data_IF_049736232345
#
_entry.id   IF_049736232345
#
_cell.length_a   1.000
_cell.length_b   1.000
_cell.length_c   1.000
_cell.angle_alpha   90.00
_cell.angle_beta   90.00
_cell.angle_gamma   90.00
#
_symmetry.space_group_name_H-M   'P 1'
#
loop_
_entity.id
_entity.type
_entity.pdbx_description
1 polymer ?
#
# COMPACT_ATOMS: atom_id res chain seq x y z
N UNK A 1 -10.53 78.87 16.17
CA UNK A 1 -9.47 78.00 16.86
C UNK A 1 -9.59 75.99 16.18
N UNK A 2 -9.20 75.34 15.56
CA UNK A 2 -10.34 74.17 15.55
C UNK A 2 -9.00 73.68 15.55
N UNK A 3 -9.21 72.14 16.62
CA UNK A 3 -8.81 71.41 17.13
C UNK A 3 -8.80 70.11 16.18
N UNK A 4 -8.07 69.72 15.27
CA UNK A 4 -8.05 68.32 14.58
C UNK A 4 -7.81 67.43 15.26
N UNK A 5 -8.13 66.40 15.78
CA UNK A 5 -8.38 65.05 16.43
C UNK A 5 -7.99 64.05 15.32
N UNK A 6 -6.37 63.59 14.81
CA UNK A 6 -6.31 62.81 14.25
C UNK A 6 -6.19 61.34 14.45
N UNK A 7 -6.97 60.79 14.53
CA UNK A 7 -7.58 59.12 14.93
C UNK A 7 -6.91 58.27 14.44
N UNK A 8 -5.68 57.70 15.04
CA UNK A 8 -4.76 57.10 14.77
C UNK A 8 -5.27 55.27 14.76
N UNK A 9 -6.10 54.53 13.61
CA UNK A 9 -5.87 53.02 13.14
C UNK A 9 -4.90 52.65 13.25
N UNK A 10 -4.80 51.80 14.33
CA UNK A 10 -3.57 50.44 14.09
C UNK A 10 -4.33 49.27 13.59
N UNK A 11 -3.71 49.09 12.33
CA UNK A 11 -3.94 47.62 11.65
C UNK A 11 -3.68 46.87 12.04
N UNK A 12 -3.97 45.73 13.29
CA UNK A 12 -3.51 44.72 13.29
C UNK A 12 -3.52 43.53 12.48
N UNK A 13 -2.54 43.26 11.88
CA UNK A 13 -1.45 42.25 11.05
C UNK A 13 -2.41 40.81 11.69
N UNK A 14 -3.17 39.89 11.90
CA UNK A 14 -3.42 38.81 12.65
C UNK A 14 -2.90 37.67 11.39
N UNK A 15 -1.22 37.21 11.81
CA UNK A 15 -0.99 36.50 10.80
C UNK A 15 -1.45 35.22 11.39
N UNK A 16 -2.62 34.44 11.07
CA UNK A 16 -2.95 32.82 11.28
C UNK A 16 -2.06 32.21 10.43
N UNK A 17 -1.06 31.35 11.30
CA UNK A 17 -0.71 30.16 10.79
C UNK A 17 -1.79 28.89 10.58
N UNK A 18 -2.12 29.17 9.24
CA UNK A 18 -3.15 27.68 8.84
C UNK A 18 -2.37 26.81 8.58
N UNK A 19 -1.96 25.95 9.83
CA UNK A 19 -1.38 24.62 9.49
C UNK A 19 -2.81 23.85 8.50
N UNK A 20 -2.22 23.93 7.26
CA UNK A 20 -3.41 22.71 5.97
C UNK A 20 -3.42 21.77 7.05
N UNK A 21 -4.14 20.62 7.41
CA UNK A 21 -4.26 19.09 7.65
C UNK A 21 -3.88 18.70 6.80
N UNK A 22 -2.50 18.02 6.25
CA UNK A 22 -2.33 16.88 5.79
C UNK A 22 -3.39 15.88 5.22
N UNK A 23 -3.89 16.39 3.97
CA UNK A 23 -4.80 15.65 2.89
C UNK A 23 -4.39 13.79 3.03
N UNK A 24 -5.47 13.64 3.31
CA UNK A 24 -4.72 12.26 3.39
C UNK A 24 -4.98 11.66 2.20
N UNK A 25 -4.14 11.51 1.53
CA UNK A 25 -4.09 10.79 -0.46
C UNK A 25 -5.09 9.91 -0.25
N UNK A 26 -6.21 10.23 -1.27
CA UNK A 26 -7.56 8.83 -0.66
C UNK A 26 -6.95 8.18 -2.05
N UNK A 27 -7.17 6.70 -1.84
CA UNK A 27 -7.11 5.86 -2.32
C UNK A 27 -7.14 5.34 -3.47
N UNK A 28 -6.93 4.50 -4.30
CA UNK A 28 -7.32 4.07 -5.81
C UNK A 28 -7.42 2.34 -5.86
N UNK A 29 -8.66 1.86 -5.87
CA UNK A 29 -9.13 0.53 -6.77
C UNK A 29 -8.22 0.31 -8.10
N UNK A 30 -6.65 -0.12 -7.80
CA UNK A 30 -6.20 -0.13 -9.05
C UNK A 30 -6.42 -1.93 -9.58
N UNK A 31 -6.31 -1.62 -10.87
CA UNK A 31 -6.82 -3.01 -11.78
C UNK A 31 -5.34 -3.74 -11.71
N UNK A 32 -5.71 -5.04 -11.82
CA UNK A 32 -4.31 -6.43 -12.04
C UNK A 32 -3.68 -6.20 -13.31
N UNK A 33 -4.28 -5.81 -14.35
CA UNK A 33 -4.26 -6.15 -15.80
C UNK A 33 -2.65 -6.23 -15.98
N UNK A 34 -1.71 -4.80 -15.24
CA UNK A 34 -0.50 -4.75 -15.25
C UNK A 34 0.27 -5.33 -14.85
N UNK A 35 -0.20 -6.47 -14.00
CA UNK A 35 0.61 -7.20 -13.41
C UNK A 35 1.43 -8.29 -14.49
N UNK A 36 2.50 -8.83 -14.30
CA UNK A 36 3.18 -9.48 -14.68
C UNK A 36 3.21 -11.10 -14.40
N UNK A 37 2.56 -12.14 -14.76
CA UNK A 37 2.48 -13.09 -14.68
C UNK A 37 2.52 -14.75 -15.71
N UNK A 38 3.53 -15.43 -15.21
CA UNK A 38 4.00 -16.74 -16.34
C UNK A 38 2.66 -17.73 -16.43
N UNK A 39 2.11 -17.78 -17.79
CA UNK A 39 0.56 -18.28 -17.64
C UNK A 39 1.10 -20.00 -17.89
N UNK A 40 2.42 -20.26 -17.93
CA UNK A 40 2.60 -21.68 -17.88
C UNK A 40 2.60 -22.33 -16.53
N UNK A 41 2.63 -21.27 -15.32
CA UNK A 41 2.41 -21.71 -13.85
C UNK A 41 1.24 -22.32 -13.66
N UNK A 42 0.97 -23.03 -12.59
CA UNK A 42 -0.62 -23.20 -11.84
C UNK A 42 -0.29 -22.88 -10.63
N UNK A 43 -1.53 -22.33 -9.71
CA UNK A 43 -1.82 -22.37 -8.62
C UNK A 43 -2.65 -22.13 -8.28
N UNK A 44 -3.10 -21.07 -7.19
CA UNK A 44 -3.96 -20.24 -6.93
C UNK A 44 -4.30 -19.19 -7.33
N UNK A 45 -5.78 -19.40 -7.89
CA UNK A 45 -6.19 -18.36 -8.81
C UNK A 45 -6.97 -17.02 -8.01
N UNK A 46 -6.48 -16.00 -8.05
CA UNK A 46 -7.60 -15.06 -6.99
C UNK A 46 -8.24 -13.60 -8.00
N UNK A 47 -8.94 -13.05 -7.62
CA UNK A 47 -9.39 -12.08 -8.77
C UNK A 47 -8.66 -10.94 -7.96
N UNK A 48 -8.95 -9.83 -8.94
CA UNK A 48 -8.71 -8.72 -8.10
C UNK A 48 -9.25 -7.96 -7.66
N UNK A 49 -9.44 -6.93 -6.55
CA UNK A 49 -9.67 -6.42 -5.57
C UNK A 49 -11.21 -5.24 -6.32
N UNK A 50 -10.38 -5.04 -7.38
CA UNK A 50 -11.50 -4.00 -8.31
C UNK A 50 -12.76 -4.48 -8.72
N UNK A 51 -12.41 -6.01 -8.98
CA UNK A 51 -13.24 -6.61 -9.58
C UNK A 51 -13.00 -7.02 -11.03
N UNK A 52 -12.18 -6.53 -11.65
CA UNK A 52 -11.36 -7.20 -12.88
C UNK A 52 -10.75 -8.54 -12.67
N UNK A 53 -10.25 -9.06 -13.75
CA UNK A 53 -9.74 -10.74 -13.98
C UNK A 53 -8.40 -10.04 -12.94
N UNK A 54 -7.84 -11.03 -12.16
CA UNK A 54 -6.66 -10.97 -11.35
C UNK A 54 -5.68 -12.16 -11.94
N UNK A 55 -4.59 -12.96 -10.96
CA UNK A 55 -3.41 -13.20 -11.53
C UNK A 55 -3.23 -15.12 -10.75
N UNK A 56 -2.72 -16.15 -11.08
CA UNK A 56 -2.19 -16.90 -10.37
C UNK A 56 -1.22 -16.58 -9.48
N UNK A 57 -0.96 -16.24 -8.14
CA UNK A 57 -0.39 -15.41 -7.27
C UNK A 57 1.13 -16.53 -7.50
N UNK A 58 1.06 -17.41 -7.79
CA UNK A 58 2.17 -18.21 -7.80
C UNK A 58 3.32 -17.98 -9.13
N UNK A 59 2.42 -17.62 -10.04
CA UNK A 59 2.70 -17.07 -11.27
C UNK A 59 3.73 -15.52 -11.31
N UNK A 60 2.95 -14.69 -10.64
CA UNK A 60 3.76 -13.64 -10.40
C UNK A 60 5.12 -13.20 -10.54
N UNK A 61 5.26 -12.45 -11.36
CA UNK A 61 6.66 -11.76 -11.70
C UNK A 61 7.09 -10.76 -11.59
N UNK A 62 7.98 -10.61 -10.67
CA UNK A 62 9.12 -9.10 -10.68
C UNK A 62 9.95 -8.24 -10.72
N UNK A 63 10.62 -7.60 -10.74
CA UNK A 63 10.61 -7.33 -8.94
C UNK A 63 9.26 -6.79 -8.54
N UNK A 64 8.74 -7.71 -7.16
CA UNK A 64 7.60 -7.20 -6.44
C UNK A 64 7.91 -7.32 -5.11
N UNK A 65 6.72 -6.82 -4.61
CA UNK A 65 6.70 -6.22 -3.16
C UNK A 65 5.44 -7.10 -2.83
N UNK A 66 4.70 -8.59 -2.05
CA UNK A 66 3.64 -8.43 -2.11
C UNK A 66 3.51 -8.39 -0.52
N UNK A 67 2.25 -7.85 -0.15
CA UNK A 67 2.33 -7.40 1.34
C UNK A 67 0.97 -8.25 1.56
N UNK A 68 0.37 -9.17 2.51
CA UNK A 68 -0.89 -9.58 2.68
C UNK A 68 -1.22 -9.06 4.28
N UNK A 69 -2.36 -9.13 3.77
CA UNK A 69 -3.29 -7.89 4.82
C UNK A 69 -4.58 -8.15 5.11
N UNK A 70 -5.19 -7.97 5.94
CA UNK A 70 -6.60 -7.77 5.75
C UNK A 70 -7.50 -5.84 6.78
N UNK A 71 -8.62 -5.89 6.25
CA UNK A 71 -9.17 -4.51 6.86
C UNK A 71 -9.26 -4.48 9.08
N UNK A 72 -9.32 -5.69 8.90
CA UNK A 72 -9.34 -6.33 10.14
C UNK A 72 -8.62 -6.34 10.93
N UNK A 73 -7.28 -6.24 10.67
CA UNK A 73 -5.66 -6.67 11.44
C UNK A 73 -5.51 -5.46 11.57
N UNK A 74 -5.52 -4.97 12.89
CA UNK A 74 -4.56 -3.55 13.89
C UNK A 74 -3.00 -3.95 13.30
N UNK A 75 -2.46 -3.98 13.00
CA UNK A 75 -1.35 -4.15 12.81
C UNK A 75 -1.06 -4.18 11.21
N UNK A 76 -1.61 -4.75 10.65
CA UNK A 76 -1.58 -3.97 9.07
C UNK A 76 -2.24 -2.87 8.76
N UNK A 77 -3.32 -2.23 9.35
CA UNK A 77 -3.41 -0.72 9.54
C UNK A 77 -2.35 -0.15 9.79
N UNK A 78 -1.88 -0.27 11.03
CA UNK A 78 -0.43 0.44 11.26
C UNK A 78 0.69 0.72 10.13
N UNK A 79 1.03 -0.20 9.72
CA UNK A 79 2.39 -0.33 8.64
C UNK A 79 2.12 0.20 6.71
N UNK A 80 0.31 0.12 6.67
CA UNK A 80 0.27 0.59 5.67
C UNK A 80 0.35 2.11 5.36
N UNK A 81 0.50 3.12 6.17
CA UNK A 81 0.91 4.45 6.07
C UNK A 81 2.56 4.26 5.34
N UNK A 82 3.45 3.29 5.69
CA UNK A 82 4.86 3.14 5.78
C UNK A 82 4.70 2.86 4.42
N UNK A 83 4.01 1.71 3.42
CA UNK A 83 3.74 0.90 2.09
C UNK A 83 3.19 2.61 1.62
N UNK A 84 2.73 3.42 1.46
CA UNK A 84 1.88 4.29 0.80
C UNK A 84 3.26 5.14 0.51
N UNK A 85 3.94 5.67 1.86
CA UNK A 85 5.29 6.57 1.62
C UNK A 85 6.56 5.91 0.53
N UNK A 86 6.36 4.53 0.85
CA UNK A 86 7.70 3.79 0.30
C UNK A 86 7.18 3.86 -1.13
N UNK A 87 6.29 3.57 -1.65
CA UNK A 87 5.54 3.14 -3.00
C UNK A 87 5.25 4.50 -3.25
N UNK A 88 5.40 5.63 -3.11
CA UNK A 88 5.15 7.29 -3.76
C UNK A 88 6.63 7.19 -4.74
N UNK A 89 7.80 6.62 -4.11
CA UNK A 89 9.05 6.28 -4.97
C UNK A 89 9.70 5.47 -5.53
N UNK A 90 8.56 4.20 -5.15
CA UNK A 90 8.96 2.77 -5.30
C UNK A 90 8.15 2.42 -6.62
N UNK A 91 7.41 2.81 -6.73
CA UNK A 91 5.98 2.88 -8.42
C UNK A 91 6.77 2.44 -9.60
N UNK A 92 7.85 2.97 -10.03
CA UNK A 92 8.42 3.24 -10.99
C UNK A 92 9.49 2.35 -11.36
N UNK A 93 10.07 1.43 -10.23
CA UNK A 93 11.35 0.57 -10.25
C UNK A 93 10.85 -0.91 -9.80
N UNK A 94 9.73 -0.98 -8.90
CA UNK A 94 9.17 -2.28 -8.92
C UNK A 94 7.54 -2.74 -8.80
N UNK A 95 7.17 -3.64 -8.65
CA UNK A 95 5.09 -3.83 -8.20
C UNK A 95 5.16 -3.71 -6.81
N UNK A 96 4.22 -3.07 -6.02
CA UNK A 96 3.93 -3.42 -5.18
C UNK A 96 2.45 -3.95 -5.13
N UNK A 97 2.42 -5.28 -4.67
CA UNK A 97 0.82 -6.27 -4.62
C UNK A 97 -0.42 -6.47 -3.25
N UNK A 98 -0.80 -5.62 -2.94
CA UNK A 98 -1.66 -6.19 -2.02
C UNK A 98 -2.06 -7.32 -2.51
N UNK A 99 -2.38 -8.59 -0.88
CA UNK A 99 -3.30 -9.71 -0.84
C UNK A 99 -3.92 -9.50 0.07
N UNK A 100 -5.47 -9.13 -0.14
CA UNK A 100 -6.78 -8.97 1.22
C UNK A 100 -7.20 -10.05 1.25
N UNK A 101 -7.07 -10.84 2.82
CA UNK A 101 -7.17 -12.46 3.01
C UNK A 101 -8.64 -11.70 4.32
N UNK A 102 -9.42 -13.21 3.99
CA UNK A 102 -10.26 -13.38 5.23
C UNK A 102 -11.20 -12.21 5.57
N UNK A 103 -11.63 -11.31 4.25
CA UNK A 103 -12.31 -10.31 4.60
C UNK A 103 -14.08 -10.82 4.88
N UNK A 104 -14.90 -10.37 6.03
CA UNK A 104 -16.42 -10.34 5.63
C UNK A 104 -16.86 -10.02 4.72
N UNK A 105 -16.81 -9.35 3.91
CA UNK A 105 -17.27 -8.56 2.92
C UNK A 105 -16.24 -7.76 2.19
N UNK A 106 -16.38 -8.19 0.80
CA UNK A 106 -15.25 -7.54 -0.44
C UNK A 106 -15.56 -5.88 -0.34
N UNK A 107 -16.40 -5.18 0.11
CA UNK A 107 -16.82 -3.76 0.76
C UNK A 107 -15.69 -3.55 1.74
N UNK A 108 -15.03 -3.97 2.60
CA UNK A 108 -14.70 -3.41 4.03
C UNK A 108 -12.72 -3.62 3.13
N UNK A 109 -12.65 -4.46 2.39
CA UNK A 109 -11.00 -4.19 1.84
C UNK A 109 -11.25 -3.00 0.85
N UNK A 110 -12.19 -2.83 -0.14
CA UNK A 110 -12.12 -1.98 -0.85
C UNK A 110 -12.40 -0.50 0.22
N UNK A 111 -13.23 -0.71 1.12
CA UNK A 111 -13.58 0.78 1.49
C UNK A 111 -11.93 0.97 2.67
N UNK A 112 -11.03 -0.18 3.02
CA UNK A 112 -9.71 0.07 3.52
C UNK A 112 -8.70 0.62 2.20
N UNK A 113 -8.83 0.45 1.17
CA UNK A 113 -7.97 0.49 -0.17
C UNK A 113 -7.94 1.65 -0.18
N UNK A 114 -9.60 2.54 -0.29
CA UNK A 114 -9.98 4.23 -0.86
C UNK A 114 -9.72 4.47 0.38
N UNK A 115 -9.98 4.68 2.01
CA UNK A 115 -9.38 5.25 3.21
C UNK A 115 -8.20 5.41 3.44
N UNK A 116 -7.02 4.29 3.14
CA UNK A 116 -6.00 4.56 3.21
C UNK A 116 -4.96 4.65 2.46
N UNK A 117 -4.96 5.26 1.23
CA UNK A 117 -4.23 6.25 0.12
C UNK A 117 -3.45 4.67 -0.14
N UNK A 118 -3.84 3.79 -0.65
CA UNK A 118 -3.69 2.84 -1.16
C UNK A 118 -3.51 2.92 -2.58
N UNK A 119 -2.60 2.74 -3.62
CA UNK A 119 -2.74 2.90 -4.60
C UNK A 119 -2.30 2.07 -5.78
N UNK A 120 -2.06 0.91 -5.31
CA UNK A 120 -1.19 -0.56 -6.02
C UNK A 120 -2.35 -1.28 -6.61
N UNK A 121 -2.26 -2.32 -7.12
CA UNK A 121 -3.03 -3.60 -6.99
C UNK A 121 -3.57 -4.19 -5.93
N UNK A 122 -4.03 -4.87 -5.76
CA UNK A 122 -4.40 -5.95 -4.86
C UNK A 122 -5.54 -7.09 -5.47
N UNK A 123 -5.24 -8.34 -4.95
CA UNK A 123 -6.06 -9.75 -4.86
C UNK A 123 -7.14 -9.66 -3.70
N UNK A 124 -8.25 -10.42 -3.74
CA UNK A 124 -8.62 -10.96 -3.19
C UNK A 124 -8.80 -12.15 -3.03
N UNK A 125 -8.72 -12.32 -1.84
CA UNK A 125 -8.43 -14.00 -1.03
C UNK A 125 -9.24 -14.01 -0.32
N UNK A 126 -10.99 -14.07 -0.01
CA UNK A 126 -11.73 -14.05 1.41
C UNK A 126 -11.99 -15.68 2.03
N UNK A 127 -11.14 -16.62 1.15
CA UNK A 127 -11.26 -18.06 1.84
C UNK A 127 -9.86 -18.25 2.71
N UNK A 128 -8.90 -17.61 2.60
CA UNK A 128 -6.98 -17.93 2.75
C UNK A 128 -7.02 -18.66 2.17
N UNK A 129 -7.44 -18.81 0.83
CA UNK A 129 -6.51 -20.32 -0.21
C UNK A 129 -5.34 -20.25 -0.56
N UNK A 130 -4.62 -18.65 0.15
CA UNK A 130 -3.34 -18.36 -0.25
C UNK A 130 -2.26 -18.90 1.12
N UNK A 131 -3.37 -19.17 2.49
CA UNK A 131 -2.08 -19.63 3.30
C UNK A 131 -1.15 -20.83 2.94
N UNK A 132 -1.77 -21.88 1.88
CA UNK A 132 -1.16 -22.90 1.58
C UNK A 132 0.41 -22.42 1.30
N UNK A 133 0.70 -21.81 -0.11
CA UNK A 133 1.60 -21.43 -0.42
C UNK A 133 2.06 -20.16 0.21
N UNK A 134 1.69 -19.30 0.76
CA UNK A 134 2.29 -17.84 0.97
C UNK A 134 2.66 -18.02 2.65
N UNK A 135 1.44 -19.13 3.61
CA UNK A 135 0.99 -19.24 5.10
C UNK A 135 0.48 -18.40 5.86
N UNK A 136 0.16 -18.90 6.77
CA UNK A 136 -0.65 -18.14 7.57
C UNK A 136 -0.29 -16.89 8.63
N UNK A 137 -1.48 -16.12 9.14
CA UNK A 137 -1.18 -15.50 9.28
C UNK A 137 -0.65 -13.73 8.90
N UNK A 138 -0.91 -12.33 9.46
CA UNK A 138 -1.21 -10.82 8.66
C UNK A 138 -0.51 -10.61 9.81
N UNK A 139 0.17 -9.26 9.44
CA UNK A 139 1.03 -9.26 8.02
C UNK A 139 1.92 -10.09 7.75
N UNK A 140 2.16 -10.10 6.42
CA UNK A 140 2.93 -11.07 5.52
C UNK A 140 3.84 -10.34 4.59
N UNK A 141 5.05 -10.18 4.27
CA UNK A 141 5.84 -9.34 3.47
C UNK A 141 6.52 -9.67 2.45
N UNK A 142 6.62 -9.96 1.38
CA UNK A 142 7.28 -11.26 0.22
C UNK A 142 7.88 -10.32 -0.67
N UNK A 143 9.57 -10.69 -1.23
CA UNK A 143 10.27 -9.78 -2.15
C UNK A 143 10.42 -10.67 -2.60
N UNK A 144 10.08 -10.73 -4.06
CA UNK A 144 10.16 -11.81 -5.41
C UNK A 144 10.92 -10.93 -6.32
N UNK A 145 11.69 -11.59 -6.46
CA UNK A 145 12.79 -11.37 -7.61
C UNK A 145 11.98 -11.25 -9.16
N UNK A 146 13.00 -10.88 -10.19
CA UNK A 146 11.96 -10.93 -11.80
C UNK A 146 11.88 -11.86 -12.27
N UNK A 147 12.35 -13.49 -11.13
CA UNK A 147 12.17 -14.38 -12.09
C UNK A 147 10.82 -15.49 -11.55
N UNK A 148 10.29 -14.76 -10.62
CA UNK A 148 9.01 -14.70 -9.67
C UNK A 148 9.28 -15.76 -8.72
N UNK A 149 10.72 -15.65 -8.25
CA UNK A 149 10.64 -16.14 -6.84
C UNK A 149 10.74 -15.32 -5.22
N UNK A 150 10.76 -15.98 -4.69
CA UNK A 150 10.45 -15.73 -3.26
C UNK A 150 11.77 -15.71 -2.98
N UNK A 151 12.77 -14.56 -2.83
CA UNK A 151 14.01 -14.02 -2.35
C UNK A 151 13.91 -14.04 -0.65
N UNK A 152 13.17 -13.25 -0.13
CA UNK A 152 12.90 -12.82 1.19
C UNK A 152 11.37 -12.60 1.51
N UNK A 153 11.29 -13.28 2.77
CA UNK A 153 9.58 -13.34 3.47
C UNK A 153 9.96 -12.69 5.07
N UNK A 154 9.29 -11.29 5.68
CA UNK A 154 9.14 -10.74 6.68
C UNK A 154 7.26 -11.58 7.36
N UNK A 155 7.92 -11.95 8.33
CA UNK A 155 6.46 -12.59 8.91
C UNK A 155 6.44 -11.01 10.03
N UNK A 156 5.19 -10.58 10.38
CA UNK A 156 4.98 -9.44 11.15
C UNK A 156 5.29 -8.25 10.37
N UNK A 157 5.07 -7.23 11.12
CA UNK A 157 5.08 -5.72 11.08
C UNK A 157 6.32 -5.37 10.26
N UNK A 158 6.47 -4.30 8.97
CA UNK A 158 7.45 -3.45 8.93
C UNK A 158 7.45 -2.45 10.18
N UNK A 159 8.33 -1.85 10.24
CA UNK A 159 8.30 -1.03 11.39
C UNK A 159 9.23 0.65 10.90
N UNK A 160 9.60 0.51 9.84
CA UNK A 160 9.83 1.53 9.11
C UNK A 160 9.60 1.75 7.77
N UNK A 161 9.32 3.00 7.10
CA UNK A 161 9.97 2.89 5.79
C UNK A 161 11.49 2.43 5.26
N UNK A 162 12.45 2.94 6.15
CA UNK A 162 13.83 2.76 5.91
C UNK A 162 13.83 1.12 5.85
N UNK A 163 13.20 0.45 7.42
CA UNK A 163 13.62 -0.92 7.00
C UNK A 163 12.98 -1.32 5.25
N UNK A 164 12.10 -0.89 4.88
CA UNK A 164 11.36 -1.31 3.81
C UNK A 164 12.37 -1.01 2.71
N UNK A 165 12.92 -0.16 2.61
CA UNK A 165 14.03 0.56 1.65
C UNK A 165 14.87 -0.58 1.99
N UNK A 166 15.80 -0.77 3.34
CA UNK A 166 17.17 -2.16 3.25
C UNK A 166 16.69 -3.45 3.03
N UNK A 167 15.47 -3.63 3.34
CA UNK A 167 15.13 -4.95 2.69
C UNK A 167 14.97 -5.35 0.91
N UNK A 168 14.26 -4.10 0.20
CA UNK A 168 14.40 -3.49 -1.02
C UNK A 168 16.02 -4.22 -1.48
N UNK A 169 16.80 -2.68 -1.14
CA UNK A 169 17.92 -3.25 -1.88
C UNK A 169 18.65 -4.09 -1.60
N UNK A 170 18.76 -4.75 0.12
CA UNK A 170 19.28 -6.00 0.09
C UNK A 170 19.02 -7.47 -0.21
N UNK A 171 17.69 -7.42 -1.04
CA UNK A 171 16.43 -8.71 -1.41
C UNK A 171 16.77 -8.73 -3.10
N UNK A 172 16.29 -7.52 -3.58
CA UNK A 172 15.71 -7.63 -4.83
C UNK A 172 16.64 -6.17 -5.49
N UNK A 173 18.07 -5.96 -5.21
CA UNK A 173 18.93 -4.99 -5.51
C UNK A 173 18.70 -3.40 -6.08
N UNK A 174 17.43 -3.13 -5.24
CA UNK A 174 16.86 -2.12 -5.49
C UNK A 174 17.28 -0.71 -4.55
N UNK A 175 17.82 0.34 -5.17
CA UNK A 175 17.48 1.44 -4.36
C UNK A 175 16.42 2.65 -4.56
N UNK A 176 15.64 2.93 -3.46
CA UNK A 176 14.39 3.89 -3.17
C UNK A 176 15.02 5.20 -2.78
#
# INVERSE_FOLDING_TARGET
MKRFSILLVTLLFISGCTTTPSEISRGELVDCSNLSADPSVRGTQLECLDGSAGIVIEALRGPAIVNVWGSWCGPCQDEIPLFVNFYSRAKDKLVLLGIDVEEAQIGDGRHFVETRGITWPNLYDPDGRTASSLGMGVPITYFVDAQGVTVYKKIGVISSVKELEELTQKYLGISI
#
